data_IF_344600935022
#
_entry.id   IF_344600935022
#
_cell.length_a   1.000
_cell.length_b   1.000
_cell.length_c   1.000
_cell.angle_alpha   90.00
_cell.angle_beta   90.00
_cell.angle_gamma   90.00
#
_symmetry.space_group_name_H-M   'P 1'
#
loop_
_entity.id
_entity.type
_entity.pdbx_description
1 polymer ?
#
# COMPACT_ATOMS: atom_id res chain seq x y z
N UNK A 1 16.86 -57.03 -28.44
CA UNK A 1 17.04 -55.97 -28.67
C UNK A 1 15.61 -55.36 -28.30
N UNK A 2 14.26 -55.64 -28.59
CA UNK A 2 13.31 -54.65 -27.71
C UNK A 2 12.94 -54.48 -26.38
N UNK A 3 13.13 -55.55 -25.71
CA UNK A 3 12.76 -55.40 -24.07
C UNK A 3 13.55 -54.03 -23.48
N UNK A 4 14.96 -53.74 -24.05
CA UNK A 4 15.90 -52.71 -23.58
C UNK A 4 14.88 -51.28 -24.11
N UNK A 5 14.58 -50.95 -25.36
CA UNK A 5 14.09 -49.98 -25.84
C UNK A 5 12.68 -49.31 -25.13
N UNK A 6 12.14 -50.14 -24.45
CA UNK A 6 10.71 -50.69 -23.48
C UNK A 6 10.92 -49.71 -22.28
N UNK A 7 12.28 -50.26 -21.70
CA UNK A 7 12.79 -49.68 -20.23
C UNK A 7 13.06 -48.48 -20.39
N UNK A 8 13.62 -48.26 -21.09
CA UNK A 8 14.31 -46.46 -21.57
C UNK A 8 12.86 -45.71 -22.05
N UNK A 9 11.77 -45.85 -22.58
CA UNK A 9 10.91 -45.42 -23.04
C UNK A 9 9.70 -45.48 -21.51
N UNK A 10 10.00 -45.71 -20.30
CA UNK A 10 9.10 -46.58 -19.48
C UNK A 10 9.89 -45.28 -18.58
N UNK A 11 11.15 -45.10 -18.07
CA UNK A 11 12.02 -44.18 -17.84
C UNK A 11 12.11 -42.94 -18.23
N UNK A 12 11.94 -42.63 -19.61
CA UNK A 12 11.62 -41.35 -20.18
C UNK A 12 10.26 -40.50 -19.70
N UNK A 13 9.01 -41.76 -19.71
CA UNK A 13 8.01 -40.94 -19.23
C UNK A 13 7.84 -41.32 -17.85
N UNK A 14 8.20 -41.22 -16.90
CA UNK A 14 8.22 -41.40 -15.38
C UNK A 14 9.07 -40.18 -15.06
N UNK A 15 10.76 -39.80 -15.49
CA UNK A 15 11.36 -38.56 -15.57
C UNK A 15 10.27 -37.03 -16.02
N UNK A 16 9.16 -37.13 -17.22
CA UNK A 16 8.85 -36.22 -17.16
C UNK A 16 7.30 -35.92 -16.57
N UNK A 17 6.59 -37.22 -16.05
CA UNK A 17 5.55 -37.33 -14.85
C UNK A 17 6.18 -36.78 -13.81
N UNK A 18 7.11 -36.61 -13.40
CA UNK A 18 8.12 -35.93 -11.80
C UNK A 18 8.17 -34.23 -12.49
N UNK A 19 8.91 -34.35 -13.50
CA UNK A 19 9.24 -32.66 -13.92
C UNK A 19 7.91 -31.84 -14.07
N UNK A 20 6.70 -32.66 -14.31
CA UNK A 20 5.13 -31.98 -14.48
C UNK A 20 4.69 -31.34 -13.07
N UNK A 21 4.81 -32.66 -12.22
CA UNK A 21 4.63 -32.63 -10.73
C UNK A 21 5.16 -31.57 -10.29
N UNK A 22 6.77 -31.38 -10.23
CA UNK A 22 7.61 -30.55 -9.85
C UNK A 22 7.24 -28.78 -9.95
N UNK A 23 6.34 -28.73 -11.38
CA UNK A 23 6.27 -27.41 -12.30
C UNK A 23 4.94 -27.11 -11.57
N UNK A 24 4.08 -28.12 -10.67
CA UNK A 24 2.77 -27.94 -10.48
C UNK A 24 2.92 -27.38 -9.02
N UNK A 25 4.27 -27.41 -7.94
CA UNK A 25 3.88 -27.38 -6.28
C UNK A 25 4.46 -25.71 -6.66
N UNK A 26 4.48 -24.79 -7.54
CA UNK A 26 4.44 -23.44 -7.09
C UNK A 26 3.15 -22.59 -7.46
N UNK A 27 2.13 -23.05 -6.77
CA UNK A 27 1.33 -22.07 -6.38
C UNK A 27 0.86 -22.42 -5.02
N UNK A 28 1.55 -21.45 -4.35
CA UNK A 28 1.86 -21.09 -3.03
C UNK A 28 0.32 -19.68 -2.72
N UNK A 29 -0.95 -19.81 -3.50
CA UNK A 29 -1.69 -19.11 -3.23
C UNK A 29 -1.53 -18.28 -1.89
N UNK A 30 -0.65 -17.73 -1.72
CA UNK A 30 -0.66 -16.27 -0.89
C UNK A 30 -1.55 -15.78 -0.96
N UNK A 31 -2.77 -15.85 0.01
CA UNK A 31 -3.74 -14.82 -0.11
C UNK A 31 -3.59 -13.66 -0.48
N UNK A 32 -3.94 -12.90 -1.41
CA UNK A 32 -3.01 -11.51 -1.82
C UNK A 32 -3.74 -10.65 -1.54
N UNK A 33 -2.83 -10.41 -0.34
CA UNK A 33 -3.76 -9.43 0.75
C UNK A 33 -1.77 -8.26 0.00
N UNK A 34 -2.56 -7.71 -0.44
CA UNK A 34 -1.37 -6.61 -1.13
C UNK A 34 -0.58 -6.16 -0.05
N UNK A 35 0.09 -6.32 0.67
CA UNK A 35 0.53 -5.57 1.85
C UNK A 35 1.17 -4.61 1.67
N UNK A 36 0.53 -2.99 1.32
CA UNK A 36 0.82 -2.10 1.44
C UNK A 36 2.43 -1.34 2.01
N UNK A 37 3.21 -1.30 1.71
CA UNK A 37 4.26 -0.85 2.43
C UNK A 37 4.30 0.55 2.51
N UNK A 38 4.15 0.30 3.92
CA UNK A 38 4.39 2.47 4.20
C UNK A 38 5.70 2.87 3.82
N UNK A 39 5.04 4.39 3.70
CA UNK A 39 6.26 5.35 3.01
C UNK A 39 6.53 6.28 4.36
N UNK A 40 8.17 6.00 5.03
CA UNK A 40 8.30 7.17 6.22
C UNK A 40 8.45 8.80 5.30
N UNK A 41 7.86 10.00 5.89
CA UNK A 41 6.94 11.13 5.57
C UNK A 41 7.53 12.02 6.82
N UNK A 42 8.49 13.10 6.50
CA UNK A 42 8.19 14.06 7.62
C UNK A 42 7.00 14.63 7.67
N UNK A 43 6.89 15.39 8.70
CA UNK A 43 5.24 15.63 9.49
C UNK A 43 4.69 16.72 8.25
N UNK A 44 3.19 16.25 7.64
CA UNK A 44 2.49 16.95 7.15
C UNK A 44 1.68 18.33 7.44
N UNK A 45 2.11 19.55 6.86
CA UNK A 45 1.20 20.68 7.17
C UNK A 45 0.46 21.01 6.04
N UNK A 46 -1.07 21.41 5.89
CA UNK A 46 -1.80 21.73 4.59
C UNK A 46 -2.44 23.22 5.44
N UNK A 47 -2.36 23.96 5.22
CA UNK A 47 -2.95 25.31 5.27
C UNK A 47 -3.83 26.21 4.30
N UNK A 48 -3.86 25.75 3.17
CA UNK A 48 -4.84 25.85 1.99
C UNK A 48 -5.02 24.85 0.90
N UNK A 49 -5.98 24.74 0.40
CA UNK A 49 -6.62 23.81 -0.62
C UNK A 49 -5.10 23.93 -1.39
N UNK A 50 -4.07 24.76 -1.65
CA UNK A 50 -3.06 24.50 -2.78
C UNK A 50 -2.01 23.33 -2.26
N UNK A 51 -1.51 23.69 -0.65
CA UNK A 51 -0.88 23.06 -0.22
C UNK A 51 -1.03 21.21 -0.41
N UNK A 52 -2.27 20.96 -1.03
CA UNK A 52 -2.72 19.32 -1.23
C UNK A 52 -1.84 19.05 -2.49
N UNK A 53 -1.70 20.20 -3.17
CA UNK A 53 -1.48 20.35 -4.83
C UNK A 53 0.55 20.28 -4.45
N UNK A 54 0.77 21.48 -3.70
CA UNK A 54 2.71 21.84 -3.60
C UNK A 54 2.94 20.01 -3.08
N UNK A 55 2.35 19.31 -2.40
CA UNK A 55 2.54 18.53 -1.68
C UNK A 55 2.67 17.03 -2.30
N UNK A 56 1.40 17.58 -3.49
CA UNK A 56 1.40 15.85 -3.99
C UNK A 56 0.00 15.06 -4.29
N UNK A 57 -0.61 15.58 -3.17
CA UNK A 57 -1.48 14.62 -2.95
C UNK A 57 -2.63 14.45 -3.98
N UNK A 58 -3.97 13.75 -4.30
CA UNK A 58 -4.56 13.81 -5.46
C UNK A 58 -5.83 12.84 -4.92
N UNK A 59 -6.89 12.81 -5.68
CA UNK A 59 -8.01 12.40 -5.76
C UNK A 59 -8.07 11.45 -4.94
N UNK A 60 -9.78 10.62 -4.69
CA UNK A 60 -10.34 9.93 -3.79
C UNK A 60 -10.29 9.64 -1.95
N UNK A 61 -9.91 11.10 -1.69
CA UNK A 61 -10.52 11.65 -0.82
C UNK A 61 -11.92 12.14 -1.10
N UNK A 62 -12.86 12.14 -2.03
CA UNK A 62 -13.60 12.57 -2.28
C UNK A 62 -14.82 13.57 -1.81
N UNK A 63 -15.47 14.77 -2.35
CA UNK A 63 -16.68 14.78 -2.75
C UNK A 63 -16.03 15.59 -4.44
N UNK A 64 -16.29 15.03 -5.61
CA UNK A 64 -16.55 13.72 -5.96
C UNK A 64 -14.87 13.17 -6.52
N UNK A 65 -13.99 13.88 -5.77
CA UNK A 65 -12.80 13.77 -6.02
C UNK A 65 -11.41 14.18 -5.56
N UNK A 66 -11.26 15.09 -3.98
CA UNK A 66 -10.47 15.20 -3.63
C UNK A 66 -9.20 14.95 -2.90
N UNK A 67 -8.44 14.80 -1.96
CA UNK A 67 -7.29 14.54 -2.29
C UNK A 67 -6.95 13.32 -1.16
N UNK A 68 -6.04 12.37 -1.06
CA UNK A 68 -6.10 11.07 -0.50
C UNK A 68 -4.50 11.16 0.08
N UNK A 69 -4.93 10.87 1.45
CA UNK A 69 -3.14 11.24 2.39
C UNK A 69 -3.49 9.93 2.77
N UNK A 70 -2.24 8.71 2.22
CA UNK A 70 -1.99 7.35 2.88
C UNK A 70 -0.97 6.60 2.37
N UNK A 71 -0.40 5.67 2.96
CA UNK A 71 0.44 4.81 3.01
C UNK A 71 1.63 5.42 3.66
N UNK A 72 1.78 6.37 4.87
CA UNK A 72 2.84 6.73 5.48
C UNK A 72 2.78 6.60 6.96
N UNK A 73 4.11 6.50 7.00
CA UNK A 73 5.51 6.42 8.41
C UNK A 73 5.50 7.71 8.79
N UNK A 74 4.95 8.24 10.02
CA UNK A 74 5.18 9.83 10.63
C UNK A 74 5.18 9.23 11.85
N UNK A 75 7.34 8.98 12.35
CA UNK A 75 7.67 8.98 13.38
C UNK A 75 8.24 10.08 14.02
N UNK A 76 7.79 11.11 14.47
CA UNK A 76 7.99 12.87 15.13
C UNK A 76 8.60 12.69 16.17
N UNK A 77 9.04 13.83 16.53
CA UNK A 77 9.67 14.29 17.89
C UNK A 77 8.73 14.94 18.45
N UNK A 78 8.45 15.11 19.94
CA UNK A 78 7.33 15.29 21.19
C UNK A 78 6.97 16.91 21.02
N UNK A 79 6.57 17.35 20.10
CA UNK A 79 6.07 18.86 20.27
C UNK A 79 5.35 19.05 18.67
N UNK A 80 5.23 18.56 17.76
CA UNK A 80 4.20 18.87 17.27
C UNK A 80 3.16 17.44 16.30
N UNK A 81 2.49 18.15 15.35
CA UNK A 81 1.35 16.93 14.88
C UNK A 81 2.01 16.72 13.95
N UNK A 82 1.64 15.05 13.74
CA UNK A 82 2.28 14.33 12.48
C UNK A 82 1.49 15.53 11.40
N UNK A 83 0.21 15.26 11.31
CA UNK A 83 -0.68 15.58 10.05
C UNK A 83 -1.82 16.89 10.46
N UNK A 84 -1.39 18.01 9.95
CA UNK A 84 -1.96 19.35 10.32
C UNK A 84 -2.56 19.57 9.43
N UNK A 85 -3.95 19.91 8.97
CA UNK A 85 -4.88 20.52 7.85
C UNK A 85 -5.64 21.45 8.54
N UNK A 86 -5.72 22.81 8.13
CA UNK A 86 -6.49 23.89 8.43
C UNK A 86 -6.81 24.37 7.06
N UNK A 87 -7.73 25.58 7.04
CA UNK A 87 -8.26 25.92 6.14
C UNK A 87 -8.34 26.08 4.51
N UNK A 88 -9.33 24.62 4.87
CA UNK A 88 -9.55 24.12 2.88
C UNK A 88 -11.10 23.81 3.08
N UNK A 89 -11.09 23.97 1.91
CA UNK A 89 -12.48 24.29 1.30
C UNK A 89 -12.37 22.75 0.40
N UNK A 90 -12.23 21.81 0.20
CA UNK A 90 -11.58 20.64 -0.02
C UNK A 90 -11.80 19.38 0.61
N UNK A 91 -12.33 17.99 0.10
CA UNK A 91 -12.42 17.10 1.13
C UNK A 91 -11.26 16.31 1.04
N UNK A 92 -10.90 15.48 1.86
CA UNK A 92 -9.50 14.78 1.78
C UNK A 92 -9.95 13.41 2.56
N UNK A 93 -8.91 12.64 2.71
CA UNK A 93 -8.91 11.29 3.07
C UNK A 93 -7.83 11.12 3.63
N UNK A 94 -7.44 10.64 5.21
CA UNK A 94 -6.16 10.26 5.79
C UNK A 94 -6.61 8.59 6.01
N UNK A 95 -5.79 8.20 5.59
CA UNK A 95 -6.25 6.03 5.80
C UNK A 95 -4.73 5.53 5.89
N UNK A 96 -4.64 4.65 6.37
CA UNK A 96 -3.54 3.69 5.98
C UNK A 96 -2.29 3.93 6.51
N UNK A 97 -1.90 5.11 7.48
CA UNK A 97 -0.87 5.36 7.99
C UNK A 97 -0.38 5.18 9.62
N UNK A 98 0.83 4.91 9.75
CA UNK A 98 1.25 4.80 10.96
C UNK A 98 1.87 5.90 11.86
N UNK A 99 1.22 6.50 12.67
CA UNK A 99 1.63 7.92 13.15
C UNK A 99 2.11 7.81 15.13
N UNK A 100 3.01 8.46 14.83
CA UNK A 100 3.75 8.46 16.36
C UNK A 100 3.92 9.46 16.76
N UNK A 101 3.44 10.48 17.60
CA UNK A 101 3.12 11.75 18.00
C UNK A 101 3.49 12.27 19.87
N UNK A 102 4.51 13.02 20.11
CA UNK A 102 4.43 13.39 21.02
C UNK A 102 3.43 14.72 21.68
N UNK A 103 3.03 14.71 20.70
CA UNK A 103 0.91 15.87 20.51
C UNK A 103 -0.13 16.01 20.34
N UNK A 104 -0.41 15.98 18.77
CA UNK A 104 -1.65 15.61 18.08
C UNK A 104 -0.79 14.67 16.85
N UNK A 105 -1.64 13.13 16.84
CA UNK A 105 -1.10 12.64 15.72
C UNK A 105 -1.96 13.16 14.44
N UNK A 106 -2.90 13.43 14.24
CA UNK A 106 -3.78 14.29 13.65
C UNK A 106 -4.34 15.19 14.34
N UNK A 107 -4.32 16.57 13.32
CA UNK A 107 -5.03 17.85 13.82
C UNK A 107 -5.94 18.62 12.76
N UNK A 108 -7.07 18.64 12.77
CA UNK A 108 -7.76 19.42 11.34
C UNK A 108 -8.80 20.43 12.16
N UNK A 109 -8.80 21.44 11.52
CA UNK A 109 -9.83 22.61 11.70
C UNK A 109 -9.97 23.55 10.78
N UNK A 110 -11.13 24.00 10.53
CA UNK A 110 -11.70 24.89 9.67
C UNK A 110 -11.81 23.97 8.17
N UNK A 111 -12.10 23.12 7.86
CA UNK A 111 -12.19 22.35 6.64
C UNK A 111 -13.12 22.26 6.16
N UNK A 112 -13.55 21.62 5.07
CA UNK A 112 -14.66 21.55 3.97
C UNK A 112 -15.50 20.55 4.73
N UNK A 113 -16.93 21.08 5.06
CA UNK A 113 -18.00 20.69 5.66
C UNK A 113 -18.51 19.01 5.14
N UNK A 114 -18.84 17.91 5.96
CA UNK A 114 -18.49 16.59 5.53
C UNK A 114 -17.40 15.98 5.37
N UNK A 115 -16.01 16.65 4.88
CA UNK A 115 -14.94 15.63 5.56
C UNK A 115 -14.74 14.96 6.49
#
# INVERSE_FOLDING_TARGET
MKKKKKIYSIILLLSLLSITYLANSESDTSSGVEVSELVTSEQIKISSDQDFIDLGFSGTGSESDPYLIENLDITGDSYSDNIEIKNTTKFFVIQNCYLISGHHAISISDVALGT
#
